data_IF_125718780859
#
_entry.id   IF_125718780859
#
_cell.length_a   1.000
_cell.length_b   1.000
_cell.length_c   1.000
_cell.angle_alpha   90.00
_cell.angle_beta   90.00
_cell.angle_gamma   90.00
#
_symmetry.space_group_name_H-M   'P 1'
#
loop_
_entity.id
_entity.type
_entity.pdbx_description
1 polymer ?
#
# COMPACT_ATOMS: atom_id res chain seq x y z
N UNK A 1 20.61 6.79 10.64
CA UNK A 1 19.35 6.29 11.06
C UNK A 1 19.31 5.73 12.02
N UNK A 2 19.88 4.16 12.15
CA UNK A 2 19.91 3.37 13.36
C UNK A 2 20.65 3.87 14.34
N UNK A 3 22.15 3.85 14.22
CA UNK A 3 22.45 4.79 15.06
C UNK A 3 22.36 5.88 16.35
N UNK A 4 21.81 6.38 15.24
CA UNK A 4 20.72 7.82 15.63
C UNK A 4 19.36 7.42 16.52
N UNK A 5 19.14 6.20 16.38
CA UNK A 5 17.80 5.61 17.12
C UNK A 5 16.54 6.34 16.15
N UNK A 6 16.74 6.90 14.89
CA UNK A 6 15.57 7.55 14.40
C UNK A 6 14.61 6.81 14.11
N UNK A 7 15.52 5.33 13.88
CA UNK A 7 14.61 4.25 13.30
C UNK A 7 14.15 3.46 14.52
N UNK A 8 12.74 2.53 14.74
CA UNK A 8 12.57 2.07 15.98
C UNK A 8 13.60 0.51 15.61
N UNK A 9 13.60 0.09 16.67
CA UNK A 9 14.59 -1.34 16.79
C UNK A 9 14.00 -2.23 16.23
N UNK A 10 12.59 -2.37 16.72
CA UNK A 10 11.64 -3.57 16.16
C UNK A 10 11.44 -3.19 14.93
N UNK A 11 11.57 -2.35 14.32
CA UNK A 11 10.68 -2.27 12.77
C UNK A 11 11.63 -3.75 11.71
N UNK A 12 12.61 -4.01 12.09
CA UNK A 12 13.09 -5.10 11.02
C UNK A 12 12.58 -6.96 11.38
N UNK A 13 11.55 -6.48 12.12
CA UNK A 13 11.20 -7.83 12.63
C UNK A 13 10.14 -8.62 11.97
N UNK A 14 8.82 -7.76 11.82
CA UNK A 14 7.80 -8.22 11.25
C UNK A 14 7.34 -7.16 10.33
N UNK A 15 7.05 -7.44 8.91
CA UNK A 15 6.56 -6.27 8.54
C UNK A 15 5.83 -5.70 7.69
N UNK A 16 4.15 -6.39 8.89
CA UNK A 16 3.12 -5.30 9.33
C UNK A 16 3.52 -4.61 10.49
N UNK A 17 4.08 -4.57 11.09
CA UNK A 17 3.96 -3.95 12.78
C UNK A 17 3.84 -2.63 12.49
N UNK A 18 4.84 -1.74 11.56
CA UNK A 18 4.76 -0.46 11.29
C UNK A 18 3.51 0.23 11.48
N UNK A 19 2.65 -0.58 11.00
CA UNK A 19 1.18 0.36 10.77
C UNK A 19 0.59 0.13 12.22
N UNK A 20 0.62 -0.88 12.69
CA UNK A 20 0.51 -0.66 14.61
C UNK A 20 1.27 -0.14 15.43
N UNK A 21 2.49 0.32 15.11
CA UNK A 21 3.17 1.20 15.80
C UNK A 21 3.04 3.06 15.53
N UNK A 22 2.38 2.97 14.17
CA UNK A 22 2.24 4.45 13.97
C UNK A 22 0.86 4.27 14.43
N UNK A 23 -0.36 3.85 14.66
CA UNK A 23 -1.78 3.44 15.27
C UNK A 23 -1.58 3.75 16.59
N UNK A 24 -0.64 3.40 17.60
CA UNK A 24 -0.09 3.43 18.22
C UNK A 24 0.68 4.53 19.03
N UNK A 25 0.97 5.54 18.14
CA UNK A 25 1.79 6.47 18.42
C UNK A 25 3.04 6.64 18.48
N UNK A 26 3.74 5.47 18.46
CA UNK A 26 5.07 4.92 18.30
C UNK A 26 5.78 5.23 17.26
N UNK A 27 5.45 5.99 16.17
CA UNK A 27 6.35 6.40 15.20
C UNK A 27 5.40 7.46 14.92
N UNK A 28 6.21 8.82 14.49
CA UNK A 28 5.38 9.46 14.13
C UNK A 28 5.14 9.79 12.36
N UNK A 29 6.16 8.72 11.94
CA UNK A 29 5.84 8.34 10.31
C UNK A 29 5.28 6.90 10.01
N UNK A 30 4.87 6.45 8.71
CA UNK A 30 4.91 4.96 8.47
C UNK A 30 4.73 5.53 6.89
N UNK A 31 5.29 4.40 6.20
CA UNK A 31 5.52 4.28 4.60
C UNK A 31 4.50 3.44 3.96
N UNK A 32 3.78 2.71 4.85
CA UNK A 32 2.56 1.85 4.53
C UNK A 32 0.77 2.31 4.84
N UNK A 33 1.17 3.75 5.13
CA UNK A 33 -0.53 3.75 5.58
C UNK A 33 -1.28 3.80 4.20
N UNK A 34 -2.37 3.66 4.14
CA UNK A 34 -3.43 3.77 2.90
C UNK A 34 -4.38 4.33 3.37
N UNK A 35 -5.57 4.55 2.56
CA UNK A 35 -7.14 4.74 3.00
C UNK A 35 -7.68 4.32 3.50
N UNK A 36 -7.41 2.62 3.37
CA UNK A 36 -8.12 1.88 3.49
C UNK A 36 -7.69 1.03 5.56
N UNK A 37 -6.42 1.87 5.56
CA UNK A 37 -5.72 1.77 7.06
C UNK A 37 -6.79 2.48 8.09
N UNK A 38 -7.11 4.02 7.75
CA UNK A 38 -8.00 4.30 8.35
C UNK A 38 -9.17 3.99 9.04
N UNK A 39 -10.08 3.17 8.43
CA UNK A 39 -11.03 2.68 8.96
C UNK A 39 -10.63 1.25 9.97
N UNK A 40 -9.81 0.55 9.44
CA UNK A 40 -9.28 -0.24 10.11
C UNK A 40 -8.42 0.04 11.71
N UNK A 41 -7.83 1.08 11.57
CA UNK A 41 -7.30 1.47 12.78
C UNK A 41 -8.30 2.56 13.49
N UNK A 42 -9.41 3.23 12.99
CA UNK A 42 -9.93 4.70 13.92
C UNK A 42 -9.92 4.73 14.98
N UNK A 43 -10.29 3.02 15.24
CA UNK A 43 -10.38 3.20 17.03
C UNK A 43 -9.34 3.40 17.66
N UNK A 44 -8.10 2.76 16.83
CA UNK A 44 -6.93 2.66 17.93
C UNK A 44 -5.96 4.44 17.64
N UNK A 45 -6.60 5.14 17.09
CA UNK A 45 -5.54 6.34 16.61
C UNK A 45 -6.17 7.66 17.40
N UNK A 46 -5.27 7.82 17.88
CA UNK A 46 -5.57 9.08 18.77
C UNK A 46 -5.23 10.55 18.62
N UNK A 47 -4.71 10.50 16.85
CA UNK A 47 -4.47 11.91 16.16
C UNK A 47 -5.09 11.66 14.54
N UNK A 48 -4.58 13.00 13.99
CA UNK A 48 -5.50 12.40 12.53
C UNK A 48 -4.50 12.12 11.32
N UNK A 49 -4.60 11.07 10.98
CA UNK A 49 -3.24 10.83 10.11
C UNK A 49 -3.25 11.66 8.81
N UNK A 50 -2.24 11.96 8.58
CA UNK A 50 -2.19 12.83 7.30
C UNK A 50 -1.07 12.35 6.39
N UNK A 51 -1.75 12.25 5.00
CA UNK A 51 -1.22 11.48 3.45
C UNK A 51 -0.41 12.56 3.19
N UNK A 52 0.71 11.97 2.60
CA UNK A 52 1.89 12.60 1.92
C UNK A 52 2.81 12.11 1.28
N UNK A 53 3.46 12.67 -0.07
CA UNK A 53 3.81 12.59 -1.14
C UNK A 53 5.32 12.60 -0.42
N UNK A 54 6.42 11.10 -0.79
CA UNK A 54 7.44 10.76 -0.60
C UNK A 54 8.18 11.95 -0.60
N UNK A 55 9.44 12.75 0.08
CA UNK A 55 10.45 13.50 -0.25
C UNK A 55 11.56 13.15 -1.51
N UNK A 56 11.44 14.13 -2.20
CA UNK A 56 12.20 14.13 -4.17
C UNK A 56 12.93 14.94 -3.83
N UNK A 57 14.17 14.81 -4.45
CA UNK A 57 15.30 15.85 -4.48
C UNK A 57 15.22 16.52 -5.94
N UNK A 58 13.78 16.62 -6.61
CA UNK A 58 13.42 16.78 -7.48
C UNK A 58 12.46 17.89 -7.34
N UNK A 59 11.61 17.78 -6.00
CA UNK A 59 10.40 18.35 -5.69
C UNK A 59 9.36 18.03 -5.77
N UNK A 60 9.09 16.78 -6.96
CA UNK A 60 8.06 15.91 -7.94
C UNK A 60 7.58 14.87 -6.64
N UNK A 61 6.24 15.00 -6.73
CA UNK A 61 5.41 13.97 -5.70
C UNK A 61 5.14 12.96 -6.36
N UNK A 62 5.79 11.82 -5.80
CA UNK A 62 5.98 10.07 -6.21
C UNK A 62 5.17 9.76 -4.96
N UNK A 63 4.23 8.74 -5.50
CA UNK A 63 3.70 7.58 -4.43
C UNK A 63 3.36 6.09 -5.17
N UNK A 64 3.75 5.41 -4.37
CA UNK A 64 3.72 3.93 -4.76
C UNK A 64 2.18 3.26 -4.77
N UNK A 65 1.78 3.43 -5.79
CA UNK A 65 0.14 2.84 -5.87
C UNK A 65 0.01 1.21 -6.28
N UNK A 66 -1.32 0.81 -6.05
CA UNK A 66 -1.80 -0.51 -6.97
C UNK A 66 -2.88 -0.83 -7.26
N UNK A 67 -3.52 -2.01 -7.91
CA UNK A 67 -4.57 -1.94 -7.74
C UNK A 67 -5.12 -3.14 -7.30
N UNK A 68 -6.21 -3.29 -6.79
CA UNK A 68 -6.67 -4.59 -6.58
C UNK A 68 -7.52 -5.04 -6.87
N UNK A 69 -7.76 -6.70 -7.49
CA UNK A 69 -8.74 -7.03 -8.31
C UNK A 69 -8.77 -8.49 -7.42
N UNK A 70 -9.46 -9.05 -8.49
CA UNK A 70 -10.40 -10.37 -8.16
C UNK A 70 -10.17 -11.56 -9.28
N UNK A 71 -9.45 -12.37 -8.88
CA UNK A 71 -8.96 -13.43 -10.23
C UNK A 71 -9.50 -14.81 -9.93
N UNK A 72 -9.68 -14.87 -11.15
CA UNK A 72 -11.01 -16.39 -11.55
C UNK A 72 -9.86 -17.35 -12.25
N UNK A 73 -9.62 -18.34 -11.18
CA UNK A 73 -9.02 -19.42 -11.39
C UNK A 73 -9.86 -20.24 -12.51
N UNK A 74 -9.40 -20.99 -13.55
CA UNK A 74 -9.89 -21.92 -14.31
C UNK A 74 -9.55 -23.32 -13.33
N UNK A 75 -10.85 -24.15 -12.80
CA UNK A 75 -10.86 -25.14 -12.63
C UNK A 75 -11.54 -26.23 -13.34
N UNK A 76 -11.56 -25.97 -14.45
CA UNK A 76 -12.59 -27.17 -15.17
C UNK A 76 -13.87 -27.43 -15.23
N UNK A 77 -14.76 -26.21 -14.68
CA UNK A 77 -15.77 -26.17 -14.19
C UNK A 77 -16.43 -25.00 -14.63
N UNK A 78 -17.51 -25.07 -16.01
CA UNK A 78 -17.89 -23.97 -16.66
C UNK A 78 -18.59 -22.83 -15.80
N UNK A 79 -19.80 -23.81 -15.47
CA UNK A 79 -20.64 -23.30 -14.20
C UNK A 79 -20.37 -22.57 -13.27
N UNK A 80 -19.20 -22.63 -12.45
CA UNK A 80 -18.71 -21.79 -11.25
C UNK A 80 -17.39 -20.65 -11.91
N UNK A 81 -17.00 -20.76 -12.97
CA UNK A 81 -16.51 -19.90 -13.73
C UNK A 81 -17.04 -18.95 -14.18
N UNK A 82 -18.08 -19.52 -14.83
CA UNK A 82 -19.74 -18.39 -15.25
C UNK A 82 -20.53 -17.62 -14.21
N UNK A 83 -20.29 -18.60 -12.86
CA UNK A 83 -20.81 -17.71 -11.51
C UNK A 83 -20.07 -16.40 -10.83
N UNK A 84 -18.67 -17.10 -10.71
CA UNK A 84 -17.49 -15.88 -10.50
C UNK A 84 -17.55 -14.65 -11.05
N UNK A 85 -17.65 -15.12 -12.95
CA UNK A 85 -17.73 -13.49 -13.40
C UNK A 85 -18.88 -12.88 -13.32
N UNK A 86 -19.69 -13.55 -12.68
CA UNK A 86 -21.75 -13.05 -12.24
C UNK A 86 -21.40 -12.02 -11.30
N UNK A 87 -20.24 -13.02 -10.45
CA UNK A 87 -20.69 -12.12 -8.88
C UNK A 87 -19.21 -10.63 -8.93
N UNK A 88 -18.40 -11.14 -9.72
CA UNK A 88 -17.14 -10.05 -9.95
C UNK A 88 -18.16 -8.51 -10.94
N UNK A 89 -18.97 -9.04 -11.77
CA UNK A 89 -19.63 -7.75 -12.48
C UNK A 89 -20.44 -6.67 -11.18
N UNK A 90 -21.18 -8.01 -10.47
CA UNK A 90 -21.92 -7.43 -9.75
C UNK A 90 -21.24 -6.45 -8.63
N UNK A 91 -19.94 -6.83 -8.30
CA UNK A 91 -19.06 -6.08 -7.25
C UNK A 91 -18.42 -5.33 -7.46
N UNK A 92 -18.10 -5.46 -8.99
CA UNK A 92 -17.31 -4.38 -9.26
C UNK A 92 -17.55 -3.53 -10.43
N UNK A 93 -19.28 -3.68 -11.09
CA UNK A 93 -19.72 -2.75 -12.28
C UNK A 93 -20.56 -2.37 -12.03
N UNK A 94 -22.20 -3.21 -10.82
CA UNK A 94 -22.81 -2.41 -10.96
C UNK A 94 -22.73 -1.16 -10.54
N UNK A 95 -23.56 -0.18 -10.95
CA UNK A 95 -23.27 1.26 -10.49
C UNK A 95 -24.03 1.64 -9.25
N UNK A 96 -24.66 1.25 -8.71
CA UNK A 96 -24.54 1.07 -6.67
C UNK A 96 -24.20 0.04 -5.84
N UNK A 97 -23.91 -0.90 -6.24
CA UNK A 97 -23.41 -2.17 -5.63
C UNK A 97 -21.95 -1.69 -5.75
N UNK A 98 -21.16 -1.74 -6.85
CA UNK A 98 -19.55 -1.46 -7.25
C UNK A 98 -18.78 -0.01 -6.22
N UNK A 99 -19.76 1.12 -6.48
CA UNK A 99 -19.71 2.12 -5.30
C UNK A 99 -19.50 1.80 -4.16
N UNK A 100 -20.49 1.04 -3.03
CA UNK A 100 -20.20 0.43 -1.97
C UNK A 100 -19.38 -0.15 -1.45
N UNK A 101 -19.35 -1.17 -3.21
CA UNK A 101 -18.35 -2.18 -2.52
C UNK A 101 -16.21 -1.03 -2.11
N UNK A 102 -16.47 -0.15 -2.76
CA UNK A 102 -15.45 0.40 -2.90
C UNK A 102 -15.68 1.56 -1.38
N UNK A 103 -16.58 2.20 -1.04
CA UNK A 103 -16.60 2.51 0.38
C UNK A 103 -16.33 2.05 1.35
N UNK A 104 -17.16 1.07 1.42
CA UNK A 104 -16.90 -0.25 2.46
C UNK A 104 -15.20 -1.05 2.31
N UNK A 105 -13.83 -0.79 1.31
CA UNK A 105 -13.05 -1.32 1.64
C UNK A 105 -12.21 0.18 1.73
N UNK A 106 -12.42 1.30 1.52
CA UNK A 106 -11.48 2.69 1.96
C UNK A 106 -10.81 2.79 0.58
N UNK A 107 -11.01 2.20 -0.54
CA UNK A 107 -10.24 2.56 -1.55
C UNK A 107 -11.06 3.32 -2.72
N UNK A 108 -10.21 3.75 -3.74
CA UNK A 108 -10.59 4.69 -4.98
C UNK A 108 -11.28 3.42 -6.14
N UNK A 109 -12.22 3.90 -6.35
CA UNK A 109 -12.88 3.64 -7.90
C UNK A 109 -11.43 3.45 -8.79
N UNK A 110 -11.50 2.16 -9.55
CA UNK A 110 -10.46 2.34 -10.46
C UNK A 110 -11.56 2.86 -12.31
N UNK A 111 -12.46 2.89 -11.71
CA UNK A 111 -13.33 3.76 -13.00
C UNK A 111 -14.04 4.88 -12.82
N UNK A 112 -13.27 5.61 -14.04
CA UNK A 112 -13.74 7.18 -14.17
C UNK A 112 -14.86 6.85 -14.22
N UNK A 113 -15.83 6.48 -14.42
CA UNK A 113 -17.93 6.55 -14.40
C UNK A 113 -18.15 6.34 -13.24
N UNK A 114 -17.49 5.96 -12.13
CA UNK A 114 -18.13 6.06 -10.71
C UNK A 114 -17.46 7.50 -10.06
N UNK A 115 -16.77 7.93 -10.43
CA UNK A 115 -16.72 9.34 -10.06
C UNK A 115 -16.17 8.90 -8.79
N UNK A 116 -16.32 10.26 -8.02
CA UNK A 116 -15.86 10.44 -6.53
C UNK A 116 -16.93 9.81 -5.50
N UNK A 117 -16.40 8.49 -5.17
CA UNK A 117 -17.49 7.65 -4.48
C UNK A 117 -17.66 8.08 -3.16
N UNK A 118 -16.79 9.72 -2.71
CA UNK A 118 -16.79 9.53 -1.22
C UNK A 118 -17.54 11.10 -1.15
N UNK A 119 -17.89 11.49 -2.09
CA UNK A 119 -18.40 12.87 -2.22
C UNK A 119 -19.63 13.39 -1.49
N UNK A 120 -20.11 13.79 -1.06
CA UNK A 120 -21.50 14.17 0.14
C UNK A 120 -21.45 13.17 1.43
N UNK A 121 -20.34 11.84 1.75
CA UNK A 121 -20.41 11.33 2.33
C UNK A 121 -19.74 11.71 3.74
N UNK A 122 -20.03 11.04 5.50
CA UNK A 122 -19.20 11.38 6.28
C UNK A 122 -17.73 11.51 6.05
N UNK A 123 -17.37 10.63 5.05
CA UNK A 123 -15.86 10.18 5.10
C UNK A 123 -15.24 11.28 3.90
N UNK A 124 -15.91 12.17 3.46
CA UNK A 124 -15.59 12.64 2.22
C UNK A 124 -14.29 14.15 2.78
N UNK A 125 -14.19 14.30 3.96
CA UNK A 125 -13.25 14.80 4.91
C UNK A 125 -11.73 14.06 4.81
N UNK A 126 -12.13 13.30 5.47
CA UNK A 126 -10.50 12.09 5.32
C UNK A 126 -10.43 11.62 4.26
N UNK A 127 -11.22 11.29 3.29
CA UNK A 127 -10.86 11.04 1.81
C UNK A 127 -10.08 12.07 1.15
N UNK A 128 -10.26 13.37 1.41
CA UNK A 128 -9.81 14.15 0.07
C UNK A 128 -8.61 14.55 0.14
N UNK A 129 -7.97 14.47 1.01
CA UNK A 129 -6.45 14.44 0.91
C UNK A 129 -5.43 13.08 -0.03
N UNK A 130 -6.33 11.91 0.34
CA UNK A 130 -5.52 10.80 -0.51
C UNK A 130 -6.31 10.86 -2.29
N UNK A 131 -7.71 11.42 -2.60
CA UNK A 131 -7.67 12.20 -3.46
C UNK A 131 -7.17 12.85 -4.18
N UNK A 132 -6.26 13.94 -3.52
CA UNK A 132 -5.44 14.84 -4.17
C UNK A 132 -4.07 14.25 -4.45
N UNK A 133 -3.83 13.00 -3.97
CA UNK A 133 -2.48 12.25 -4.05
C UNK A 133 -2.54 11.35 -5.23
N UNK A 134 -4.20 10.90 -5.85
CA UNK A 134 -4.58 9.84 -6.81
C UNK A 134 -3.50 10.00 -8.22
N UNK A 135 -3.38 11.21 -8.41
CA UNK A 135 -2.64 11.74 -9.99
C UNK A 135 -0.94 11.33 -10.34
N UNK A 136 -0.68 10.91 -8.48
CA UNK A 136 1.05 11.20 -8.47
C UNK A 136 1.22 9.46 -7.90
N UNK A 137 -0.09 8.65 -8.46
CA UNK A 137 0.44 6.97 -8.12
C UNK A 137 1.19 6.75 -9.42
N UNK A 138 2.26 5.94 -9.35
CA UNK A 138 3.26 5.02 -9.77
C UNK A 138 2.71 3.86 -9.94
N UNK A 139 3.22 3.11 -10.95
CA UNK A 139 3.07 1.79 -11.09
C UNK A 139 4.18 0.81 -11.16
N UNK A 140 4.89 0.55 -9.77
CA UNK A 140 6.21 0.02 -9.88
C UNK A 140 6.48 -1.21 -9.90
N UNK A 141 5.55 -1.84 -9.70
CA UNK A 141 4.92 -3.73 -10.09
C UNK A 141 5.01 -3.94 -11.27
N UNK A 142 4.15 -3.55 -12.28
CA UNK A 142 4.70 -4.08 -13.60
C UNK A 142 5.20 -3.66 -14.50
N UNK A 143 6.27 -2.07 -13.80
CA UNK A 143 7.43 -2.12 -14.82
C UNK A 143 8.79 -2.57 -14.35
N UNK A 144 8.99 -2.88 -13.05
CA UNK A 144 10.19 -3.62 -12.54
C UNK A 144 10.72 -4.76 -12.73
N UNK A 145 11.18 -5.60 -13.56
CA UNK A 145 11.17 -6.80 -13.44
C UNK A 145 11.79 -7.87 -12.28
N UNK A 146 11.45 -8.47 -12.30
CA UNK A 146 11.84 -9.58 -10.89
C UNK A 146 11.61 -8.52 -9.83
N UNK A 147 9.80 -7.85 -9.84
CA UNK A 147 9.79 -7.02 -8.76
C UNK A 147 9.50 -8.07 -7.22
N UNK A 148 9.18 -9.36 -7.22
CA UNK A 148 8.92 -10.01 -6.20
C UNK A 148 10.39 -10.21 -5.04
N UNK A 149 11.46 -10.64 -6.03
CA UNK A 149 12.65 -10.84 -5.80
C UNK A 149 13.32 -10.03 -5.44
N UNK A 150 13.42 -8.76 -6.09
CA UNK A 150 13.81 -7.52 -5.62
C UNK A 150 13.06 -6.90 -4.30
N UNK A 151 12.23 -7.10 -4.03
CA UNK A 151 11.31 -6.73 -2.82
C UNK A 151 11.98 -7.80 -1.80
N UNK A 152 11.72 -9.27 -1.97
CA UNK A 152 12.61 -9.83 -0.66
C UNK A 152 13.84 -9.61 -0.47
N UNK A 153 14.98 -9.39 -1.72
CA UNK A 153 16.52 -8.90 -1.81
C UNK A 153 16.35 -7.49 -0.78
N UNK A 154 15.98 -6.38 -1.22
CA UNK A 154 15.45 -5.33 -0.27
C UNK A 154 15.09 -5.20 1.14
N UNK A 155 14.28 -6.22 1.56
CA UNK A 155 13.93 -6.30 2.74
C UNK A 155 15.17 -7.35 3.42
N UNK A 156 15.78 -8.26 3.02
CA UNK A 156 16.58 -8.90 3.53
C UNK A 156 18.22 -7.91 4.08
N UNK A 157 18.51 -6.78 2.81
CA UNK A 157 19.16 -6.03 3.19
C UNK A 157 19.16 -4.70 4.01
N UNK A 158 17.58 -4.51 4.51
CA UNK A 158 17.50 -3.66 5.48
C UNK A 158 17.69 -4.64 7.15
N UNK A 159 17.14 -5.91 6.81
CA UNK A 159 17.38 -6.58 8.00
C UNK A 159 19.02 -6.79 8.53
N UNK A 160 20.09 -7.09 7.14
CA UNK A 160 21.26 -7.12 7.76
C UNK A 160 21.94 -6.17 7.99
N UNK A 161 21.51 -4.79 7.92
CA UNK A 161 21.57 -3.44 9.04
C UNK A 161 21.07 -3.44 9.80
N UNK A 162 19.91 -3.40 10.44
CA UNK A 162 19.12 -3.35 10.94
C UNK A 162 19.21 -4.30 12.31
N UNK A 163 19.69 -5.94 11.90
CA UNK A 163 19.50 -6.66 13.17
C UNK A 163 20.71 -7.31 13.08
N UNK A 164 21.73 -7.54 12.21
CA UNK A 164 22.75 -8.77 12.23
C UNK A 164 23.65 -7.38 12.39
N UNK A 165 23.45 -6.11 12.18
CA UNK A 165 24.65 -4.94 12.49
C UNK A 165 25.77 -5.13 10.94
N UNK A 166 25.35 -5.40 9.72
CA UNK A 166 26.45 -5.83 8.71
C UNK A 166 26.03 -3.61 8.03
N UNK A 167 27.21 -3.55 8.30
CA UNK A 167 27.97 -2.35 7.67
C UNK A 167 26.70 -1.97 6.29
N UNK A 168 26.08 -0.81 6.04
CA UNK A 168 24.97 -0.37 5.21
C UNK A 168 25.51 -0.42 3.79
N UNK A 169 27.21 0.10 3.23
CA UNK A 169 27.69 -0.32 2.22
C UNK A 169 27.55 -1.72 1.58
N UNK A 170 28.42 -2.89 2.60
CA UNK A 170 28.21 -3.81 2.62
C UNK A 170 26.65 -4.59 2.57
N UNK A 171 25.91 -4.31 2.87
CA UNK A 171 24.66 -4.96 2.83
C UNK A 171 24.19 -4.15 1.25
N UNK A 172 24.42 -3.02 1.07
CA UNK A 172 23.78 -2.42 -0.32
C UNK A 172 24.07 -3.58 -1.60
N UNK A 173 25.56 -3.17 -1.35
CA UNK A 173 26.66 -4.31 -2.52
C UNK A 173 26.31 -5.53 -2.41
N UNK A 174 25.53 -6.37 -1.44
CA UNK A 174 24.88 -7.59 -0.98
C UNK A 174 23.64 -8.01 -2.36
N UNK A 175 22.56 -6.65 -1.64
CA UNK A 175 21.53 -6.54 -2.47
C UNK A 175 21.26 -6.41 -4.05
N UNK A 176 23.29 -5.28 -4.52
CA UNK A 176 22.75 -5.11 -6.01
C UNK A 176 23.53 -6.72 -6.53
N UNK A 177 24.03 -7.23 -5.53
CA UNK A 177 24.61 -8.23 -6.40
C UNK A 177 23.33 -9.41 -6.73
N UNK A 178 22.66 -9.28 -5.61
CA UNK A 178 21.59 -10.39 -5.04
C UNK A 178 20.37 -10.11 -6.79
N UNK A 179 20.54 -9.11 -6.76
CA UNK A 179 18.74 -8.19 -7.67
C UNK A 179 19.62 -8.39 -8.80
N UNK A 180 20.88 -8.19 -9.27
CA UNK A 180 21.28 -7.76 -10.81
C UNK A 180 22.38 -9.14 -11.22
N UNK A 181 21.39 -10.76 -11.49
CA UNK A 181 21.89 -12.00 -11.34
C UNK A 181 22.91 -11.52 -13.08
#
# INVERSE_FOLDING_TARGET
MVDSKALNANAGFVASDELQQFANGTSAVTFCWNASNESQYASQVQFTPYAMAFPSDDSKPELCGGIWGFGIFDNGDQARIDAAKTFIKFACDDAKQGIESVRLTGFFPVRASQGDVYKGTEDAERMANYTELMPYLGDYYNVTPNWTEQRNNWFNMLQEVMVKGTPAQTAADNFVSASNP
#
